data_IF_767495768938
#
_entry.id   IF_767495768938
#
_cell.length_a   1.000
_cell.length_b   1.000
_cell.length_c   1.000
_cell.angle_alpha   90.00
_cell.angle_beta   90.00
_cell.angle_gamma   90.00
#
_symmetry.space_group_name_H-M   'P 1'
#
loop_
_entity.id
_entity.type
_entity.pdbx_description
1 polymer ?
#
# COMPACT_ATOMS: atom_id res chain seq x y z
N UNK A 1 14.14 14.87 63.23
CA UNK A 1 15.24 13.66 63.13
C UNK A 1 15.34 13.36 61.85
N UNK A 2 16.19 14.07 60.51
CA UNK A 2 17.16 14.08 60.65
C UNK A 2 18.19 12.69 60.65
N UNK A 3 19.11 12.11 59.99
CA UNK A 3 19.59 12.92 58.82
C UNK A 3 20.10 11.77 57.85
N UNK A 4 20.33 11.97 56.58
CA UNK A 4 21.15 12.86 55.62
C UNK A 4 22.65 12.19 55.82
N UNK A 5 23.55 11.88 54.69
CA UNK A 5 24.57 11.78 54.47
C UNK A 5 24.83 11.07 52.96
N UNK A 6 26.03 11.11 52.47
CA UNK A 6 26.23 11.91 51.65
C UNK A 6 27.16 11.85 50.46
N UNK A 7 27.18 12.49 49.60
CA UNK A 7 27.86 12.53 47.88
C UNK A 7 28.95 12.79 48.03
N UNK A 8 30.15 11.91 46.94
CA UNK A 8 31.12 12.48 46.42
C UNK A 8 31.45 11.99 44.96
N UNK A 9 31.28 13.08 43.94
CA UNK A 9 31.80 13.26 42.85
C UNK A 9 33.12 13.94 42.71
N UNK A 10 34.00 13.31 41.88
CA UNK A 10 35.56 14.04 41.30
C UNK A 10 35.72 13.72 39.81
N UNK A 11 35.56 15.05 39.29
CA UNK A 11 36.01 15.51 37.90
C UNK A 11 37.45 15.23 37.25
N UNK A 12 37.86 15.16 36.37
CA UNK A 12 38.85 15.09 35.73
C UNK A 12 40.30 16.18 35.90
N UNK A 13 41.34 15.94 35.58
CA UNK A 13 42.36 16.86 35.66
C UNK A 13 42.73 16.91 33.84
N UNK A 14 43.47 18.43 33.31
CA UNK A 14 43.92 18.34 31.83
C UNK A 14 45.13 19.29 31.84
N UNK A 15 46.03 19.07 30.97
CA UNK A 15 47.07 19.72 30.52
C UNK A 15 47.62 19.05 29.16
N UNK A 16 47.62 19.47 28.05
CA UNK A 16 48.10 21.00 27.57
C UNK A 16 50.28 20.69 26.79
N UNK A 17 49.91 20.32 25.76
CA UNK A 17 50.95 21.36 24.60
C UNK A 17 50.76 20.74 23.60
N UNK A 18 51.15 21.63 22.78
CA UNK A 18 51.53 21.63 21.34
C UNK A 18 53.23 21.53 21.16
N UNK A 19 53.85 21.86 20.04
CA UNK A 19 53.33 21.26 18.55
C UNK A 19 54.32 20.48 18.26
N UNK A 20 55.26 20.48 16.53
CA UNK A 20 54.93 20.75 15.71
C UNK A 20 55.24 19.72 14.28
N UNK A 21 55.39 20.43 12.63
CA UNK A 21 55.89 20.26 11.90
C UNK A 21 57.14 20.54 11.60
N UNK A 22 57.56 20.31 10.75
CA UNK A 22 57.89 19.79 9.25
C UNK A 22 58.68 18.51 8.99
N UNK A 23 58.71 17.78 7.44
CA UNK A 23 59.17 17.77 6.66
C UNK A 23 60.75 16.89 6.14
N UNK A 24 60.76 15.77 5.77
CA UNK A 24 61.11 14.90 4.42
C UNK A 24 62.44 14.57 4.62
N UNK A 25 62.55 13.13 3.97
CA UNK A 25 63.69 12.58 3.83
C UNK A 25 64.69 12.24 4.60
N UNK A 26 65.16 10.49 4.43
CA UNK A 26 65.88 9.40 3.13
C UNK A 26 65.79 8.21 3.65
N UNK A 27 66.17 7.28 2.20
CA UNK A 27 65.57 6.04 2.62
C UNK A 27 67.00 5.04 2.61
N UNK A 28 66.63 3.77 2.28
CA UNK A 28 66.53 2.75 2.66
C UNK A 28 67.23 1.77 3.15
N UNK A 29 67.43 0.37 3.61
CA UNK A 29 68.79 -1.09 3.89
C UNK A 29 68.11 -2.45 4.00
N UNK A 30 68.31 -3.62 3.36
CA UNK A 30 67.73 -4.60 2.94
C UNK A 30 67.96 -5.73 4.03
N UNK A 31 66.59 -6.65 3.44
CA UNK A 31 66.98 -8.18 3.85
C UNK A 31 65.96 -8.94 2.74
N UNK A 32 66.29 -10.24 2.47
CA UNK A 32 66.07 -10.64 1.36
C UNK A 32 66.10 -12.41 1.05
N UNK A 33 65.05 -12.82 0.60
CA UNK A 33 64.97 -13.85 0.10
C UNK A 33 64.98 -15.63 0.73
N UNK A 34 64.62 -16.84 0.34
CA UNK A 34 64.39 -17.32 -0.74
C UNK A 34 62.50 -17.86 -0.60
N UNK A 35 61.84 -18.22 -2.15
CA UNK A 35 61.92 -18.35 -3.37
C UNK A 35 62.03 -19.85 -3.95
N UNK A 36 61.41 -20.05 -4.75
CA UNK A 36 60.45 -19.58 -6.16
C UNK A 36 59.41 -20.06 -6.31
N UNK A 37 58.40 -20.03 -7.15
CA UNK A 37 58.31 -20.48 -8.45
C UNK A 37 56.46 -20.29 -8.59
N UNK A 38 56.10 -20.50 -9.88
CA UNK A 38 55.99 -20.24 -11.03
C UNK A 38 54.82 -20.51 -12.22
N UNK A 39 54.89 -20.54 -13.36
CA UNK A 39 55.04 -18.95 -14.17
C UNK A 39 53.90 -18.29 -14.71
N UNK A 40 54.60 -17.35 -15.39
CA UNK A 40 53.91 -15.97 -15.87
C UNK A 40 53.23 -16.41 -16.92
N UNK A 41 52.01 -14.86 -17.47
CA UNK A 41 50.84 -14.05 -18.31
C UNK A 41 50.89 -13.03 -18.37
N UNK A 42 51.54 -11.99 -19.34
CA UNK A 42 51.54 -11.03 -19.48
C UNK A 42 50.06 -9.86 -18.92
N UNK A 43 50.83 -8.52 -19.17
CA UNK A 43 49.23 -7.28 -19.83
C UNK A 43 48.93 -6.46 -18.78
N UNK A 44 49.31 -5.46 -18.00
CA UNK A 44 48.95 -4.41 -17.09
C UNK A 44 48.15 -3.38 -18.34
N UNK A 45 47.38 -2.68 -17.90
CA UNK A 45 46.68 -1.26 -17.99
C UNK A 45 45.82 -1.00 -16.98
N UNK A 46 46.13 0.56 -16.88
CA UNK A 46 45.01 1.07 -15.66
C UNK A 46 43.36 0.98 -16.07
N UNK A 47 42.58 0.78 -15.78
CA UNK A 47 41.23 0.85 -15.94
C UNK A 47 40.43 1.58 -14.83
N UNK A 48 39.74 2.35 -14.85
CA UNK A 48 38.91 3.11 -14.00
C UNK A 48 37.99 2.62 -13.21
N UNK A 49 37.66 2.77 -11.74
CA UNK A 49 36.23 1.63 -11.40
C UNK A 49 34.87 2.81 -11.37
N UNK A 50 34.63 2.49 -12.93
CA UNK A 50 33.52 3.43 -12.91
C UNK A 50 32.78 3.12 -14.31
N UNK A 51 31.78 2.18 -14.47
CA UNK A 51 30.58 2.04 -15.51
C UNK A 51 30.34 0.67 -15.59
N UNK A 52 29.68 0.00 -14.19
CA UNK A 52 29.16 -0.89 -14.08
C UNK A 52 27.58 -0.68 -14.38
N UNK A 53 27.07 -0.04 -15.55
CA UNK A 53 25.88 0.52 -15.59
C UNK A 53 25.68 0.16 -16.76
N UNK A 54 26.43 -0.47 -17.87
CA UNK A 54 26.42 -0.59 -19.12
C UNK A 54 26.61 -1.97 -19.89
N UNK A 55 25.25 -2.68 -19.95
CA UNK A 55 24.77 -4.35 -20.57
C UNK A 55 24.07 -4.71 -19.50
N UNK A 56 22.98 -5.20 -20.06
CA UNK A 56 22.62 -5.85 -19.21
C UNK A 56 22.02 -7.32 -18.52
N UNK A 57 22.40 -7.60 -17.29
CA UNK A 57 22.77 -9.12 -16.46
C UNK A 57 21.49 -9.76 -17.26
N UNK A 58 22.42 -10.81 -18.09
CA UNK A 58 20.78 -11.86 -18.25
C UNK A 58 20.96 -12.02 -16.91
N UNK A 59 20.06 -11.99 -16.30
CA UNK A 59 19.90 -12.48 -14.91
C UNK A 59 19.52 -14.63 -15.20
N UNK A 60 20.29 -15.66 -14.38
CA UNK A 60 20.21 -16.65 -14.60
C UNK A 60 18.87 -17.34 -13.88
N UNK A 61 17.69 -17.47 -15.05
CA UNK A 61 16.66 -17.53 -14.20
C UNK A 61 16.41 -19.49 -14.51
N UNK A 62 16.35 -20.13 -13.03
CA UNK A 62 16.17 -21.03 -13.30
C UNK A 62 14.51 -21.82 -14.02
N UNK A 63 14.59 -22.76 -14.91
CA UNK A 63 13.23 -23.26 -15.20
C UNK A 63 12.30 -23.35 -13.90
N UNK A 64 12.90 -23.93 -13.17
CA UNK A 64 11.64 -23.79 -11.88
C UNK A 64 10.88 -22.84 -11.46
N UNK A 65 11.76 -21.82 -11.34
CA UNK A 65 11.11 -20.73 -10.62
C UNK A 65 10.14 -20.02 -11.85
N UNK A 66 9.85 -20.19 -12.85
CA UNK A 66 8.93 -19.98 -13.49
C UNK A 66 7.48 -20.75 -13.23
N UNK A 67 7.65 -22.27 -13.08
CA UNK A 67 7.06 -23.02 -12.39
C UNK A 67 6.80 -22.26 -11.46
N UNK A 68 7.06 -22.10 -10.44
CA UNK A 68 6.67 -21.45 -9.76
C UNK A 68 5.70 -20.22 -9.51
N UNK A 69 6.33 -19.43 -10.41
CA UNK A 69 5.31 -17.88 -10.11
C UNK A 69 4.33 -18.21 -11.20
N UNK A 70 4.53 -19.20 -12.17
CA UNK A 70 3.29 -19.50 -13.18
C UNK A 70 2.08 -20.03 -12.58
N UNK A 71 2.92 -20.82 -11.05
CA UNK A 71 1.72 -21.81 -10.03
C UNK A 71 1.41 -20.36 -9.17
N UNK A 72 1.63 -19.72 -8.87
CA UNK A 72 1.23 -18.23 -7.99
C UNK A 72 0.56 -17.40 -8.93
N UNK A 73 0.79 -17.05 -10.08
CA UNK A 73 -0.15 -16.27 -10.79
C UNK A 73 -1.44 -17.14 -11.17
N UNK A 74 -1.19 -18.58 -11.51
CA UNK A 74 -2.83 -19.21 -11.36
C UNK A 74 -3.40 -19.33 -10.48
N UNK A 75 -2.60 -19.15 -9.23
CA UNK A 75 -3.04 -19.57 -7.74
C UNK A 75 -4.06 -17.89 -7.51
N UNK A 76 -3.30 -16.84 -7.74
CA UNK A 76 -4.06 -15.67 -7.20
C UNK A 76 -4.81 -15.26 -8.41
N UNK A 77 -4.93 -15.52 -9.93
CA UNK A 77 -5.89 -15.37 -10.39
C UNK A 77 -5.50 -14.08 -11.74
N UNK A 78 -4.26 -14.26 -11.60
CA UNK A 78 -3.20 -13.75 -12.92
C UNK A 78 -2.06 -12.92 -12.11
N UNK A 79 -1.51 -12.06 -13.40
CA UNK A 79 -0.38 -11.16 -12.39
C UNK A 79 -0.59 -10.22 -11.53
N UNK A 80 0.58 -10.42 -10.28
CA UNK A 80 0.45 -8.97 -9.62
C UNK A 80 0.84 -7.44 -10.49
N UNK A 81 0.48 -6.55 -9.79
CA UNK A 81 0.25 -5.40 -10.38
C UNK A 81 2.27 -4.68 -9.48
N UNK A 82 2.40 -3.51 -10.39
CA UNK A 82 3.74 -3.50 -10.50
C UNK A 82 3.76 -2.34 -8.90
N UNK A 83 2.62 -1.55 -8.53
CA UNK A 83 2.00 -1.21 -7.33
C UNK A 83 0.92 -1.35 -6.50
N UNK A 84 1.13 -1.48 -5.18
CA UNK A 84 0.09 -1.83 -4.05
C UNK A 84 -0.80 -1.05 -4.07
N UNK A 85 -2.17 -0.92 -3.71
CA UNK A 85 -3.33 -0.32 -3.64
C UNK A 85 -2.80 1.02 -3.01
N UNK A 86 -2.08 0.62 -1.48
CA UNK A 86 -1.25 1.73 -1.33
C UNK A 86 -0.87 2.69 -1.50
N UNK A 87 0.19 2.09 -2.63
CA UNK A 87 1.07 3.19 -3.23
C UNK A 87 0.62 3.67 -4.14
N UNK A 88 -0.71 3.59 -5.18
CA UNK A 88 -1.49 3.81 -5.96
C UNK A 88 -2.52 5.57 -5.29
N UNK A 89 -3.20 5.17 -4.13
CA UNK A 89 -3.68 5.86 -3.62
C UNK A 89 -2.58 7.07 -2.91
N UNK A 90 -1.68 6.90 -2.51
CA UNK A 90 -0.50 7.43 -2.22
C UNK A 90 -0.08 8.34 -3.26
N UNK A 91 0.31 8.16 -4.31
CA UNK A 91 0.45 8.79 -5.51
C UNK A 91 -0.40 9.72 -6.38
N UNK A 92 -1.54 9.73 -6.05
CA UNK A 92 -3.04 10.35 -6.14
C UNK A 92 -2.60 11.92 -5.41
N UNK A 93 -2.37 11.09 -3.77
CA UNK A 93 -1.83 13.07 -3.01
C UNK A 93 -0.79 13.01 -3.01
N UNK A 94 0.33 12.78 -3.54
CA UNK A 94 1.52 13.61 -3.88
C UNK A 94 1.83 14.59 -5.19
N UNK A 95 2.04 15.80 -4.58
CA UNK A 95 2.34 16.92 -5.67
C UNK A 95 3.62 16.34 -6.60
N UNK A 96 3.16 16.55 -7.55
CA UNK A 96 4.47 15.96 -8.99
C UNK A 96 5.52 16.66 -8.38
N UNK A 97 5.84 18.18 -8.33
CA UNK A 97 7.07 18.83 -8.24
C UNK A 97 7.50 19.10 -6.86
N UNK A 98 7.10 18.78 -6.13
CA UNK A 98 7.14 19.32 -4.54
C UNK A 98 7.27 17.69 -3.65
N UNK A 99 7.28 16.49 -4.07
CA UNK A 99 7.52 15.23 -3.60
C UNK A 99 6.89 15.22 -1.86
N UNK A 100 6.54 15.45 -1.40
CA UNK A 100 4.77 15.55 -0.52
C UNK A 100 3.64 15.67 -0.69
N UNK A 101 2.73 15.11 0.12
CA UNK A 101 1.26 14.88 -0.24
C UNK A 101 0.92 16.16 -0.02
N UNK A 102 -0.01 16.39 -0.62
CA UNK A 102 -1.15 17.51 -0.92
C UNK A 102 -1.58 17.70 0.70
N UNK A 103 -2.17 16.76 1.69
CA UNK A 103 -2.42 16.84 3.28
C UNK A 103 -2.08 15.32 3.27
N UNK A 104 -1.83 15.06 4.99
CA UNK A 104 -2.01 14.01 5.56
C UNK A 104 -2.69 14.24 6.64
N UNK A 105 -3.25 13.13 6.83
CA UNK A 105 -4.79 13.29 7.44
C UNK A 105 -4.92 11.70 8.23
N UNK A 106 -5.82 11.80 9.08
CA UNK A 106 -6.28 10.59 10.17
C UNK A 106 -6.87 9.69 8.75
N UNK A 107 -7.32 10.40 7.98
CA UNK A 107 -8.18 9.26 6.49
C UNK A 107 -7.40 8.91 5.99
N UNK A 108 -6.36 9.52 5.15
CA UNK A 108 -5.24 9.36 4.20
C UNK A 108 -4.83 7.65 5.25
N UNK A 109 -4.29 8.05 6.69
CA UNK A 109 -3.70 7.05 7.21
C UNK A 109 -4.30 5.86 7.85
N UNK A 110 -6.10 5.94 7.70
CA UNK A 110 -6.75 4.83 8.48
C UNK A 110 -7.33 4.10 7.05
N UNK A 111 -7.53 4.58 5.65
CA UNK A 111 -7.94 4.49 4.42
C UNK A 111 -6.41 3.42 3.84
N UNK A 112 -5.28 3.68 3.97
CA UNK A 112 -4.05 3.38 3.74
C UNK A 112 -4.35 1.45 4.73
N UNK A 113 -4.26 1.36 5.81
CA UNK A 113 -4.49 -0.06 6.50
C UNK A 113 -5.79 -0.72 6.15
N UNK A 114 -6.83 -0.09 5.80
CA UNK A 114 -7.77 -0.77 4.83
C UNK A 114 -7.25 -1.44 3.10
N UNK A 115 -6.65 -0.62 2.92
CA UNK A 115 -5.34 -0.88 1.77
C UNK A 115 -4.63 -1.92 1.75
N UNK A 116 -3.67 -2.46 2.69
CA UNK A 116 -3.30 -3.42 3.34
C UNK A 116 -3.89 -4.55 3.24
N UNK A 117 -5.21 -4.53 4.17
CA UNK A 117 -5.76 -5.57 4.46
C UNK A 117 -6.43 -6.20 3.13
N UNK A 118 -7.20 -5.31 2.03
CA UNK A 118 -7.46 -5.46 0.77
C UNK A 118 -6.89 -6.30 -0.39
N UNK A 119 -5.06 -5.58 -0.14
CA UNK A 119 -4.08 -5.91 -1.28
C UNK A 119 -3.54 -7.87 -0.36
N UNK A 120 -3.62 -7.70 0.90
CA UNK A 120 -3.23 -9.03 1.31
C UNK A 120 -4.94 -10.38 0.84
N UNK A 121 -5.59 -9.64 1.01
CA UNK A 121 -7.15 -10.81 0.20
C UNK A 121 -7.35 -10.74 -1.06
N UNK A 122 -6.50 -10.12 -1.81
CA UNK A 122 -6.49 -9.92 -3.72
C UNK A 122 -5.49 -10.79 -3.70
N UNK A 123 -3.97 -10.62 -3.03
CA UNK A 123 -3.16 -11.20 -3.09
C UNK A 123 -3.52 -13.17 -2.46
N UNK A 124 -4.41 -13.66 -1.83
CA UNK A 124 -4.92 -14.78 -1.08
C UNK A 124 -3.80 -15.22 -0.35
N UNK A 125 -3.60 -14.36 0.63
CA UNK A 125 -2.73 -14.58 2.03
C UNK A 125 -3.86 -14.37 3.17
N UNK A 126 -4.76 -13.97 2.87
CA UNK A 126 -6.01 -13.87 4.17
C UNK A 126 -7.43 -13.73 3.47
N UNK A 127 -8.63 -13.99 4.50
CA UNK A 127 -9.89 -14.20 4.18
C UNK A 127 -10.85 -14.07 5.75
N UNK A 128 -12.14 -14.36 5.25
CA UNK A 128 -13.14 -13.86 6.19
C UNK A 128 -12.75 -16.31 6.37
N UNK A 129 -12.40 -16.22 7.76
CA UNK A 129 -13.28 -17.21 8.37
C UNK A 129 -14.66 -17.96 7.66
N UNK A 130 -14.09 -19.39 6.83
CA UNK A 130 -15.19 -19.62 6.32
C UNK A 130 -16.17 -20.72 7.56
N UNK A 131 -16.53 -20.41 8.57
CA UNK A 131 -17.88 -20.36 9.44
C UNK A 131 -19.38 -20.26 8.78
N UNK A 132 -20.36 -21.08 8.95
CA UNK A 132 -21.45 -20.30 8.39
C UNK A 132 -22.37 -19.66 9.33
N UNK A 133 -21.75 -19.06 10.80
CA UNK A 133 -22.34 -18.78 11.71
C UNK A 133 -22.06 -16.90 11.07
N UNK A 134 -20.31 -17.12 10.79
CA UNK A 134 -20.17 -15.31 10.01
C UNK A 134 -21.13 -14.72 9.60
N UNK A 135 -22.20 -15.51 8.76
CA UNK A 135 -22.83 -14.91 8.12
C UNK A 135 -24.10 -13.61 8.95
N UNK A 136 -24.23 -14.21 10.27
CA UNK A 136 -25.15 -13.66 11.05
C UNK A 136 -24.08 -12.22 11.82
N UNK A 137 -23.65 -12.13 11.36
CA UNK A 137 -22.44 -10.74 11.43
C UNK A 137 -22.43 -10.11 10.79
N UNK A 138 -22.37 -8.27 10.91
CA UNK A 138 -21.91 -6.97 10.09
C UNK A 138 -20.71 -7.59 9.26
N UNK A 139 -20.38 -6.72 7.58
CA UNK A 139 -19.44 -7.32 7.47
C UNK A 139 -17.65 -6.64 8.47
N UNK A 140 -17.60 -5.85 9.19
CA UNK A 140 -16.66 -5.65 9.76
C UNK A 140 -16.07 -6.28 10.77
N UNK A 141 -17.20 -6.86 11.43
CA UNK A 141 -16.98 -7.76 12.65
C UNK A 141 -16.88 -9.41 12.64
N UNK A 142 -17.08 -9.73 10.70
CA UNK A 142 -16.62 -10.97 10.37
C UNK A 142 -14.92 -11.61 10.85
N UNK A 143 -14.48 -12.48 11.88
CA UNK A 143 -13.34 -13.05 11.60
C UNK A 143 -12.69 -13.13 10.96
N UNK A 144 -11.36 -13.16 10.94
CA UNK A 144 -9.90 -13.34 9.71
C UNK A 144 -9.34 -14.44 10.04
N UNK A 145 -8.56 -15.25 8.99
CA UNK A 145 -7.97 -16.16 8.94
C UNK A 145 -6.79 -15.97 7.87
N UNK A 146 -5.28 -16.52 8.06
CA UNK A 146 -4.28 -16.58 6.96
C UNK A 146 -4.28 -17.94 6.58
N UNK A 147 -4.62 -17.65 5.40
CA UNK A 147 -4.96 -18.49 4.27
C UNK A 147 -3.25 -18.95 3.82
N UNK A 148 -1.88 -18.00 3.55
CA UNK A 148 -1.00 -18.07 3.15
C UNK A 148 -0.07 -17.46 3.72
N UNK A 149 0.75 -17.81 4.55
CA UNK A 149 2.00 -17.24 4.92
C UNK A 149 2.96 -16.57 4.02
N UNK A 150 3.46 -17.19 3.02
CA UNK A 150 4.09 -16.56 1.79
C UNK A 150 4.24 -15.87 1.73
N UNK A 151 5.67 -15.27 1.56
CA UNK A 151 5.99 -13.60 1.67
C UNK A 151 5.56 -13.01 0.51
N UNK A 152 5.20 -11.65 0.08
CA UNK A 152 4.77 -11.07 -0.65
C UNK A 152 5.81 -9.99 -1.09
N UNK A 153 6.35 -9.63 -0.62
CA UNK A 153 7.91 -8.19 -0.77
C UNK A 153 7.70 -7.16 -0.37
N UNK A 154 6.52 -6.97 -0.01
CA UNK A 154 6.05 -5.22 0.66
C UNK A 154 6.06 -5.22 2.01
N UNK A 155 6.90 -4.53 2.66
CA UNK A 155 7.78 -4.94 4.08
C UNK A 155 5.65 -4.49 4.98
N UNK A 156 5.00 -3.51 4.56
CA UNK A 156 3.80 -3.63 5.22
C UNK A 156 3.01 -5.00 4.95
N UNK A 157 2.82 -4.95 3.68
CA UNK A 157 1.82 -6.25 3.88
C UNK A 157 2.63 -7.59 4.84
N UNK A 158 3.73 -7.82 4.81
CA UNK A 158 4.58 -8.86 5.27
C UNK A 158 4.59 -8.64 6.78
N UNK A 159 4.57 -7.58 7.35
CA UNK A 159 4.36 -7.28 9.34
C UNK A 159 3.01 -7.35 9.24
N UNK A 160 2.63 -6.94 8.62
CA UNK A 160 0.59 -8.04 9.12
C UNK A 160 0.41 -8.58 8.91
N UNK A 161 1.28 -9.10 7.86
CA UNK A 161 0.69 -11.04 7.75
C UNK A 161 1.44 -11.54 8.68
N UNK A 162 2.54 -11.09 9.04
CA UNK A 162 3.31 -11.65 9.77
C UNK A 162 2.69 -11.54 11.49
N UNK A 163 1.76 -10.43 11.77
CA UNK A 163 1.08 -10.19 12.87
C UNK A 163 -0.20 -10.94 13.24
N UNK A 164 -0.81 -10.91 12.24
CA UNK A 164 -1.99 -11.64 11.96
C UNK A 164 -1.96 -13.18 12.23
N UNK A 165 -0.71 -13.51 11.79
CA UNK A 165 -0.32 -15.60 11.89
C UNK A 165 -0.27 -15.52 13.51
N UNK A 166 0.75 -14.66 13.92
CA UNK A 166 1.40 -14.82 15.41
C UNK A 166 -0.42 -14.75 16.84
N UNK A 167 -1.07 -13.53 16.19
CA UNK A 167 -2.61 -13.20 16.53
C UNK A 167 -3.82 -15.07 16.50
N UNK A 168 -3.18 -15.59 15.20
CA UNK A 168 -4.16 -16.58 15.22
C UNK A 168 -3.57 -17.94 15.81
N UNK A 169 -2.13 -17.96 16.09
CA UNK A 169 -1.78 -18.96 16.48
C UNK A 169 -2.05 -19.02 18.12
N UNK A 170 -2.35 -17.60 18.80
CA UNK A 170 -2.78 -17.67 19.82
C UNK A 170 -4.19 -18.17 20.23
N UNK A 171 -4.67 -18.34 18.99
CA UNK A 171 -6.02 -19.22 19.75
C UNK A 171 -7.02 -18.10 19.15
N UNK A 172 -6.62 -16.04 18.63
CA UNK A 172 -7.47 -15.49 18.84
C UNK A 172 -8.06 -14.95 17.48
N UNK A 173 -8.83 -14.83 17.01
CA UNK A 173 -9.85 -14.19 16.02
C UNK A 173 -10.40 -13.06 16.00
N UNK A 174 -10.33 -11.95 14.91
CA UNK A 174 -10.57 -10.47 15.18
C UNK A 174 -11.07 -10.01 13.55
N UNK A 175 -12.00 -9.81 14.19
CA UNK A 175 -12.77 -8.79 12.96
C UNK A 175 -12.50 -7.63 12.17
N UNK A 176 -12.63 -7.82 10.92
CA UNK A 176 -11.87 -6.67 9.87
C UNK A 176 -12.00 -5.08 10.72
N UNK A 177 -12.82 -4.45 11.02
CA UNK A 177 -12.79 -3.18 11.57
C UNK A 177 -11.86 -2.84 12.89
N UNK A 178 -11.47 -4.14 13.49
CA UNK A 178 -10.57 -3.97 14.18
C UNK A 178 -9.25 -4.07 14.29
N UNK A 179 -9.59 -5.05 12.93
CA UNK A 179 -7.95 -5.33 12.42
C UNK A 179 -7.64 -4.02 11.93
N UNK A 180 -8.08 -2.86 10.96
CA UNK A 180 -7.79 -1.88 10.46
C UNK A 180 -7.57 -0.63 11.72
N UNK A 181 -8.73 -0.91 12.59
CA UNK A 181 -8.12 0.22 14.01
C UNK A 181 -7.17 -0.30 14.44
N UNK A 182 -6.49 -1.42 14.84
CA UNK A 182 -5.22 -1.66 15.66
C UNK A 182 -4.21 -1.43 14.85
N UNK A 183 -4.02 -1.87 13.74
CA UNK A 183 -3.03 -1.05 12.47
C UNK A 183 -3.14 0.39 12.18
N UNK A 184 -3.85 1.09 12.71
CA UNK A 184 -3.99 2.42 12.48
C UNK A 184 -3.70 2.87 14.22
N UNK A 185 -4.23 2.64 15.00
CA UNK A 185 -3.49 3.22 16.09
C UNK A 185 -4.70 3.63 17.17
N UNK A 186 -5.76 3.40 16.91
CA UNK A 186 -7.29 3.70 17.10
C UNK A 186 -7.90 3.15 17.90
N UNK A 187 -6.88 2.12 18.66
CA UNK A 187 -7.45 1.61 19.64
C UNK A 187 -6.93 1.77 21.25
N UNK A 188 -8.28 1.88 22.73
CA UNK A 188 -7.86 2.04 23.50
C UNK A 188 -6.76 0.65 24.14
N UNK A 189 -7.34 -0.50 23.75
CA UNK A 189 -6.62 -1.65 24.30
C UNK A 189 -5.00 -1.18 24.35
N UNK A 190 -4.63 -1.19 25.11
CA UNK A 190 -3.03 -0.84 25.88
C UNK A 190 -2.25 -2.33 25.81
N UNK A 191 -2.75 -3.18 25.25
CA UNK A 191 -1.82 -5.10 25.32
C UNK A 191 -2.06 -5.05 23.89
N UNK A 192 -2.56 -4.21 23.27
CA UNK A 192 -2.71 -3.93 21.89
C UNK A 192 -1.48 -3.10 21.23
N UNK A 193 -1.39 -2.30 21.35
CA UNK A 193 -0.17 -0.96 21.28
C UNK A 193 0.36 -1.40 19.97
N UNK A 194 1.40 -3.00 20.32
CA UNK A 194 2.13 -3.30 19.50
C UNK A 194 1.71 -3.61 18.21
N UNK A 195 0.27 -3.32 17.75
CA UNK A 195 -0.25 -3.34 16.23
C UNK A 195 -0.29 -2.30 15.13
N UNK A 196 -0.03 -1.01 15.78
CA UNK A 196 0.38 -0.22 14.96
C UNK A 196 1.40 0.04 14.36
N UNK A 197 0.68 -0.56 12.80
CA UNK A 197 2.19 0.16 11.79
C UNK A 197 3.00 1.14 11.38
N UNK A 198 3.99 1.80 11.95
CA UNK A 198 5.05 2.97 12.13
C UNK A 198 5.36 3.45 10.88
N UNK A 199 5.44 4.44 10.53
CA UNK A 199 6.27 4.81 9.32
C UNK A 199 5.96 4.57 7.63
N UNK A 200 4.34 4.78 7.98
CA UNK A 200 3.75 3.81 6.82
C UNK A 200 3.84 4.68 5.62
N UNK A 201 4.24 5.87 5.85
CA UNK A 201 4.27 7.06 4.69
C UNK A 201 5.58 7.12 4.26
N UNK A 202 6.59 7.01 4.79
CA UNK A 202 7.96 6.75 4.73
C UNK A 202 8.52 5.71 4.14
N UNK A 203 7.71 4.36 4.81
CA UNK A 203 7.70 3.33 4.05
C UNK A 203 7.27 3.52 2.65
N UNK A 204 6.11 3.70 1.91
CA UNK A 204 5.26 3.29 0.81
C UNK A 204 5.91 4.71 0.37
N UNK A 205 6.43 5.86 0.53
CA UNK A 205 7.94 6.54 -0.40
C UNK A 205 8.77 5.95 -0.97
N UNK A 206 9.68 5.24 0.51
CA UNK A 206 10.51 4.12 -0.06
C UNK A 206 9.91 3.34 -1.30
N UNK A 207 9.05 2.12 -0.95
CA UNK A 207 8.88 1.56 -2.14
C UNK A 207 8.51 1.93 -3.32
N UNK A 208 7.86 3.02 -3.27
CA UNK A 208 7.79 4.04 -4.75
C UNK A 208 9.37 4.74 -5.58
N UNK A 209 10.08 5.01 -4.14
CA UNK A 209 11.85 4.84 -5.22
C UNK A 209 12.33 4.07 -5.33
N UNK A 210 12.02 3.35 -4.87
CA UNK A 210 12.67 1.39 -5.24
C UNK A 210 12.28 1.08 -6.11
N UNK A 211 11.16 1.10 -6.27
CA UNK A 211 10.33 0.67 -7.65
C UNK A 211 10.71 1.95 -8.84
N UNK A 212 11.03 3.02 -8.61
CA UNK A 212 11.43 4.12 -9.81
C UNK A 212 10.79 5.21 -10.17
N UNK A 213 9.43 5.28 -9.38
CA UNK A 213 8.47 6.19 -9.75
C UNK A 213 8.01 7.65 -9.22
N UNK A 214 9.44 7.37 -7.71
CA UNK A 214 9.47 8.97 -6.86
C UNK A 214 11.31 8.76 -7.50
N UNK A 215 11.23 10.07 -6.90
CA UNK A 215 13.15 10.32 -7.17
C UNK A 215 13.49 10.51 -5.61
N UNK A 216 14.91 10.78 -5.11
CA UNK A 216 15.17 11.65 -3.49
C UNK A 216 15.59 12.23 -3.87
N UNK A 217 14.99 13.94 -3.94
CA UNK A 217 15.67 15.50 -4.17
C UNK A 217 15.86 15.86 -2.74
N UNK A 218 17.46 16.08 -2.58
CA UNK A 218 17.35 16.51 -1.62
C UNK A 218 17.05 18.25 -1.38
N UNK A 219 16.42 18.90 -0.48
CA UNK A 219 16.16 20.24 -0.29
C UNK A 219 16.48 21.05 0.68
N UNK A 220 17.37 21.77 -0.09
CA UNK A 220 18.45 22.52 1.13
C UNK A 220 17.22 23.79 2.00
N UNK A 221 16.51 23.76 2.99
CA UNK A 221 16.52 25.19 3.74
C UNK A 221 17.51 25.76 4.49
N UNK A 222 16.88 27.09 5.07
CA UNK A 222 18.01 28.18 5.48
C UNK A 222 18.58 27.34 6.86
N UNK A 223 17.97 26.53 7.76
CA UNK A 223 18.49 26.12 8.60
C UNK A 223 18.56 24.52 9.07
N UNK A 224 18.08 23.66 7.58
CA UNK A 224 18.18 22.50 7.63
C UNK A 224 17.86 21.81 6.07
N UNK A 225 18.39 20.45 5.89
CA UNK A 225 18.12 19.83 4.78
C UNK A 225 17.34 19.08 4.88
N UNK A 226 16.12 18.52 3.80
CA UNK A 226 14.69 17.67 3.61
C UNK A 226 14.88 16.73 3.07
N UNK A 227 14.50 15.65 2.72
CA UNK A 227 14.74 14.94 1.34
C UNK A 227 13.34 14.86 1.20
N UNK A 228 12.98 15.03 -0.07
CA UNK A 228 11.92 14.82 -0.63
C UNK A 228 11.49 13.97 -1.50
N UNK A 229 10.26 13.79 -2.06
CA UNK A 229 9.93 12.12 -2.87
C UNK A 229 9.85 13.02 -4.27
N UNK A 230 9.53 13.72 -5.49
CA UNK A 230 8.78 13.96 -6.32
C UNK A 230 9.08 13.02 -7.32
N UNK A 231 7.90 13.40 -8.47
CA UNK A 231 7.40 12.40 -9.27
C UNK A 231 8.67 11.65 -10.52
N UNK A 232 9.26 11.24 -10.49
CA UNK A 232 10.03 10.58 -11.83
C UNK A 232 9.79 10.01 -13.01
N UNK A 233 8.31 9.18 -12.52
CA UNK A 233 7.93 8.67 -13.75
C UNK A 233 6.79 9.20 -13.80
N UNK A 234 6.31 10.57 -14.44
CA UNK A 234 4.60 11.59 -14.59
C UNK A 234 4.09 10.65 -15.27
N UNK A 235 4.49 9.27 -16.21
CA UNK A 235 3.58 8.26 -16.78
C UNK A 235 2.63 7.10 -16.11
N UNK A 236 3.41 6.47 -15.41
CA UNK A 236 2.74 5.96 -14.01
C UNK A 236 1.81 6.59 -13.03
N UNK A 237 2.09 7.84 -12.94
CA UNK A 237 0.65 8.75 -11.83
C UNK A 237 -0.22 8.81 -13.20
N UNK A 238 -0.02 9.59 -14.39
CA UNK A 238 -0.93 9.80 -15.65
C UNK A 238 -1.83 8.61 -15.77
N UNK A 239 -1.17 7.21 -15.67
CA UNK A 239 -2.18 6.33 -15.72
C UNK A 239 -3.10 5.37 -14.48
N UNK A 240 -2.88 6.15 -13.30
CA UNK A 240 -3.53 6.33 -12.05
C UNK A 240 -4.44 6.84 -12.45
N UNK A 241 -4.27 8.20 -12.44
CA UNK A 241 -5.07 9.53 -12.48
C UNK A 241 -5.95 8.79 -13.55
N UNK A 242 -5.74 8.43 -14.84
CA UNK A 242 -6.89 8.34 -16.03
C UNK A 242 -7.11 7.06 -15.99
N UNK A 243 -7.24 5.98 -15.24
CA UNK A 243 -7.88 4.62 -15.09
C UNK A 243 -8.68 5.01 -14.05
N UNK A 244 -8.61 5.86 -12.89
CA UNK A 244 -9.68 6.26 -11.72
C UNK A 244 -10.58 7.27 -12.82
N UNK A 245 -10.12 8.20 -13.74
CA UNK A 245 -11.64 9.22 -14.58
C UNK A 245 -11.70 8.15 -15.27
N UNK A 246 -11.31 7.03 -16.28
CA UNK A 246 -12.31 6.63 -17.05
C UNK A 246 -13.30 5.62 -15.88
N UNK A 247 -12.89 5.38 -15.23
CA UNK A 247 -13.92 4.59 -13.90
C UNK A 247 -14.84 5.39 -13.89
N UNK A 248 -14.76 6.53 -13.03
CA UNK A 248 -15.85 7.34 -12.77
C UNK A 248 -16.70 8.62 -13.63
N UNK A 249 -16.01 8.87 -14.68
CA UNK A 249 -16.61 9.23 -15.50
C UNK A 249 -17.91 8.51 -16.77
N UNK A 250 -17.35 6.78 -16.81
CA UNK A 250 -18.22 6.01 -17.91
C UNK A 250 -19.88 6.17 -17.32
N UNK A 251 -20.59 7.07 -17.87
CA UNK A 251 -21.78 6.87 -18.18
C UNK A 251 -22.60 5.50 -18.93
N UNK A 252 -21.94 4.38 -18.67
CA UNK A 252 -22.19 3.52 -19.19
C UNK A 252 -21.87 2.15 -18.59
N UNK A 253 -22.57 1.23 -18.68
CA UNK A 253 -22.71 0.20 -17.88
C UNK A 253 -21.30 -1.04 -17.99
N UNK A 254 -21.13 -0.43 -19.39
CA UNK A 254 -19.45 -0.87 -19.69
C UNK A 254 -18.35 -0.26 -19.12
N UNK A 255 -17.32 -1.53 -18.56
CA UNK A 255 -16.46 -0.92 -17.65
C UNK A 255 -15.27 -0.73 -18.66
N UNK A 256 -14.70 0.72 -19.03
CA UNK A 256 -13.78 1.09 -19.90
C UNK A 256 -12.57 0.44 -19.99
N UNK A 257 -11.84 -0.33 -20.80
CA UNK A 257 -10.64 -1.42 -20.74
C UNK A 257 -9.79 0.04 -20.13
N UNK A 258 -9.39 0.81 -20.18
CA UNK A 258 -8.77 2.18 -19.97
C UNK A 258 -9.12 2.56 -18.17
N UNK A 259 -10.56 2.22 -17.48
CA UNK A 259 -10.06 2.29 -16.19
C UNK A 259 -9.71 1.15 -15.67
N UNK A 260 -8.79 0.08 -16.32
CA UNK A 260 -8.14 -1.64 -15.67
C UNK A 260 -6.97 -1.02 -16.33
N UNK A 261 -6.10 -1.92 -15.59
CA UNK A 261 -4.71 -2.51 -15.60
C UNK A 261 -4.32 -3.20 -17.25
N UNK A 262 -2.95 -3.49 -17.31
CA UNK A 262 -2.70 -4.56 -18.10
C UNK A 262 -4.00 -5.64 -17.89
N UNK A 263 -4.09 -6.25 -19.62
CA UNK A 263 -4.90 -7.65 -19.80
C UNK A 263 -3.59 -8.88 -19.18
N UNK A 264 -4.55 -9.27 -18.27
CA UNK A 264 -3.48 -10.96 -17.09
C UNK A 264 -3.29 -10.37 -16.06
N UNK A 265 -3.12 -8.63 -15.53
CA UNK A 265 -3.10 -8.36 -14.04
C UNK A 265 -4.11 -9.07 -13.41
N UNK A 266 -3.81 -9.43 -12.17
CA UNK A 266 -4.65 -10.28 -11.13
C UNK A 266 -6.04 -9.14 -10.92
N UNK A 267 -7.17 -9.81 -10.70
CA UNK A 267 -8.64 -8.73 -10.39
C UNK A 267 -8.92 -7.47 -10.96
N UNK A 268 -8.70 -7.03 -11.88
CA UNK A 268 -8.44 -5.53 -12.43
C UNK A 268 -9.78 -5.08 -11.80
N UNK A 269 -10.74 -5.57 -12.55
CA UNK A 269 -12.20 -4.65 -11.73
C UNK A 269 -12.12 -4.58 -10.83
N UNK A 270 -12.21 -5.49 -9.62
CA UNK A 270 -11.93 -5.03 -8.17
C UNK A 270 -10.59 -4.30 -7.75
N UNK A 271 -9.71 -4.08 -8.31
CA UNK A 271 -8.66 -3.28 -7.84
C UNK A 271 -9.26 -1.93 -8.38
N UNK A 272 -9.77 -1.77 -9.53
CA UNK A 272 -10.23 -0.46 -9.88
C UNK A 272 -11.25 0.32 -9.16
N UNK A 273 -12.18 -0.56 -8.87
CA UNK A 273 -13.25 -0.24 -7.88
C UNK A 273 -12.29 0.21 -6.21
N UNK A 274 -11.16 -1.06 -5.92
CA UNK A 274 -10.91 -0.70 -4.37
C UNK A 274 -9.82 0.76 -4.67
N UNK A 275 -9.36 1.03 -5.28
CA UNK A 275 -8.88 1.90 -5.87
C UNK A 275 -9.42 3.75 -5.75
N UNK A 276 -11.05 3.18 -7.01
CA UNK A 276 -11.43 4.54 -6.56
C UNK A 276 -12.11 4.71 -5.46
N UNK A 277 -12.59 3.68 -4.26
CA UNK A 277 -13.33 4.05 -3.11
C UNK A 277 -12.25 4.17 -2.44
N UNK A 278 -11.35 3.73 -2.48
CA UNK A 278 -9.76 3.92 -1.22
C UNK A 278 -9.53 6.17 -1.16
N UNK A 279 -9.34 6.16 -2.87
CA UNK A 279 -8.69 7.58 -3.22
C UNK A 279 -10.12 8.56 -2.59
N UNK A 280 -11.03 7.98 -2.45
CA UNK A 280 -12.47 9.25 -2.22
C UNK A 280 -12.29 9.00 -0.77
N UNK A 281 -12.55 7.87 0.33
CA UNK A 281 -12.63 7.61 1.93
C UNK A 281 -11.01 8.21 2.05
N UNK A 282 -9.60 8.17 1.63
CA UNK A 282 -8.67 8.64 2.18
C UNK A 282 -9.09 10.48 1.80
N UNK A 283 -9.44 10.90 1.07
CA UNK A 283 -10.33 12.55 0.51
C UNK A 283 -8.73 12.82 -0.48
N UNK A 284 -8.18 12.34 -0.88
CA UNK A 284 -7.28 12.60 -1.80
C UNK A 284 -7.89 12.27 -3.08
N UNK A 285 -9.03 11.88 -4.19
CA UNK A 285 -9.57 11.33 -5.62
C UNK A 285 -9.52 12.86 -5.73
N UNK A 286 -10.04 13.96 -5.52
CA UNK A 286 -10.16 15.36 -6.03
C UNK A 286 -9.11 15.52 -6.58
N UNK A 287 -7.93 15.46 -6.75
CA UNK A 287 -6.31 15.42 -7.03
C UNK A 287 -6.36 14.84 -8.55
N UNK A 288 -6.87 13.83 -8.41
CA UNK A 288 -7.02 13.10 -10.04
C UNK A 288 -8.06 13.75 -10.90
N UNK A 289 -9.22 14.96 -10.38
CA UNK A 289 -10.07 15.83 -11.17
C UNK A 289 -9.52 16.92 -11.67
N UNK A 290 -8.13 17.40 -11.60
CA UNK A 290 -7.62 18.74 -12.06
C UNK A 290 -8.16 18.95 -13.57
N UNK A 291 -8.34 18.01 -14.49
CA UNK A 291 -8.46 18.00 -15.91
C UNK A 291 -10.68 18.47 -16.08
N UNK A 292 -11.63 17.84 -14.97
CA UNK A 292 -12.77 17.69 -15.08
C UNK A 292 -13.50 19.21 -15.13
N UNK A 293 -14.39 19.47 -15.39
CA UNK A 293 -15.15 20.68 -14.95
C UNK A 293 -15.94 20.21 -13.94
N UNK A 294 -16.79 21.45 -13.59
CA UNK A 294 -17.41 21.01 -12.07
C UNK A 294 -18.92 19.89 -12.52
N UNK A 295 -19.37 19.89 -13.32
CA UNK A 295 -20.64 19.17 -13.39
C UNK A 295 -19.93 17.78 -13.66
N UNK A 296 -18.93 17.32 -14.01
CA UNK A 296 -18.36 15.98 -14.47
C UNK A 296 -17.47 15.76 -12.98
N UNK A 297 -17.16 16.82 -12.36
CA UNK A 297 -16.65 16.44 -10.83
C UNK A 297 -17.07 16.14 -10.13
N UNK A 298 -18.31 16.26 -10.04
CA UNK A 298 -19.61 16.17 -8.97
C UNK A 298 -20.38 14.92 -9.50
N UNK A 299 -20.48 14.61 -10.84
CA UNK A 299 -21.22 13.51 -11.26
C UNK A 299 -20.12 12.31 -10.66
N UNK A 300 -18.69 12.60 -10.79
CA UNK A 300 -17.64 11.27 -10.81
C UNK A 300 -17.26 11.31 -9.09
N UNK A 301 -17.56 12.03 -8.39
CA UNK A 301 -17.93 12.20 -6.98
C UNK A 301 -19.52 11.02 -6.77
N UNK A 302 -20.84 11.65 -7.13
CA UNK A 302 -21.51 10.47 -6.92
C UNK A 302 -21.59 9.56 -7.16
N UNK A 303 -21.27 8.87 -8.76
CA UNK A 303 -20.80 7.70 -8.79
C UNK A 303 -19.46 7.01 -8.09
N UNK A 304 -19.06 7.83 -7.40
CA UNK A 304 -18.10 7.08 -6.32
C UNK A 304 -18.28 6.50 -5.23
N UNK A 305 -19.28 7.08 -4.72
CA UNK A 305 -20.14 7.02 -3.47
C UNK A 305 -21.52 5.64 -3.86
N UNK A 306 -21.78 5.48 -5.26
CA UNK A 306 -22.66 4.39 -5.83
C UNK A 306 -22.23 3.31 -5.98
N UNK A 307 -20.61 3.24 -6.33
CA UNK A 307 -19.70 2.07 -6.48
C UNK A 307 -19.41 1.67 -5.16
N UNK A 308 -18.88 2.58 -3.65
CA UNK A 308 -18.66 2.68 -2.78
C UNK A 308 -19.86 1.51 -2.19
N UNK A 309 -21.17 2.18 -2.41
CA UNK A 309 -22.93 1.46 -2.04
C UNK A 309 -22.84 0.16 -2.44
N UNK A 310 -22.71 -0.58 -3.91
CA UNK A 310 -22.60 -1.80 -4.38
C UNK A 310 -21.48 -2.72 -3.94
N UNK A 311 -20.32 -2.50 -3.82
CA UNK A 311 -19.34 -2.87 -2.85
C UNK A 311 -18.72 -2.98 -1.91
N UNK A 312 -19.30 -2.23 -0.83
CA UNK A 312 -19.77 -2.15 0.49
C UNK A 312 -20.52 -3.44 1.06
N UNK A 313 -20.89 -4.20 0.15
CA UNK A 313 -21.80 -5.11 1.06
C UNK A 313 -21.61 -6.42 0.14
N UNK A 314 -21.94 -7.81 0.71
CA UNK A 314 -21.78 -8.93 0.40
C UNK A 314 -22.81 -9.77 0.60
N UNK A 315 -23.17 -10.75 -0.78
CA UNK A 315 -22.60 -10.49 -2.04
C UNK A 315 -22.39 -9.04 -3.03
N UNK A 316 -21.32 -8.55 -3.45
CA UNK A 316 -21.33 -7.43 -4.70
C UNK A 316 -22.82 -7.40 -5.03
N UNK A 317 -23.86 -6.18 -5.06
CA UNK A 317 -24.75 -5.79 -5.38
C UNK A 317 -25.84 -6.43 -4.86
N UNK A 318 -25.80 -7.00 -3.75
CA UNK A 318 -26.62 -7.53 -3.21
C UNK A 318 -27.93 -7.05 -2.30
N UNK A 319 -27.38 -5.87 -2.04
CA UNK A 319 -28.40 -4.69 -0.96
C UNK A 319 -29.32 -4.76 -1.80
N UNK A 320 -30.02 -4.34 -3.12
CA UNK A 320 -31.28 -4.35 -3.50
C UNK A 320 -32.11 -5.38 -3.43
N UNK A 321 -31.75 -6.72 -2.99
CA UNK A 321 -32.64 -7.89 -2.69
C UNK A 321 -33.30 -8.28 -1.41
N UNK A 322 -32.98 -7.19 -0.22
CA UNK A 322 -32.92 -7.93 1.00
C UNK A 322 -33.12 -6.77 2.29
N UNK A 323 -34.45 -6.16 2.44
CA UNK A 323 -35.14 -4.99 3.04
C UNK A 323 -34.87 -5.33 4.51
N UNK A 324 -33.58 -5.96 5.09
CA UNK A 324 -34.35 -6.32 6.74
C UNK A 324 -32.83 -5.68 7.00
N UNK A 325 -33.27 -4.36 7.87
CA UNK A 325 -32.09 -3.98 9.18
C UNK A 325 -31.12 -3.46 9.34
N UNK A 326 -29.98 -2.60 8.37
CA UNK A 326 -29.18 -1.92 9.29
C UNK A 326 -29.83 -0.28 8.92
N UNK A 327 -29.58 0.56 10.07
CA UNK A 327 -29.67 2.27 10.01
C UNK A 327 -29.54 2.80 8.97
N UNK A 328 -31.20 3.38 8.46
CA UNK A 328 -30.87 4.45 7.48
C UNK A 328 -30.25 5.35 7.59
N UNK A 329 -29.27 5.52 6.16
CA UNK A 329 -29.17 7.23 5.96
C UNK A 329 -30.07 8.37 6.00
N UNK A 330 -29.93 8.75 7.19
CA UNK A 330 -30.78 10.03 7.24
C UNK A 330 -30.06 11.14 6.71
N UNK A 331 -30.17 10.93 5.16
CA UNK A 331 -29.85 12.41 4.21
C UNK A 331 -31.36 12.40 3.75
N UNK A 332 -32.02 13.65 3.94
CA UNK A 332 -33.16 13.64 3.46
C UNK A 332 -33.52 14.42 2.12
N UNK A 333 -33.24 13.48 1.17
CA UNK A 333 -33.21 13.57 -0.21
C UNK A 333 -35.01 12.94 -0.97
N UNK A 334 -35.19 14.05 -1.11
CA UNK A 334 -36.94 13.75 -1.33
C UNK A 334 -36.96 13.70 -3.28
N UNK A 335 -36.62 12.36 -3.29
CA UNK A 335 -35.89 12.15 -4.51
C UNK A 335 -35.99 10.57 -5.10
N UNK A 336 -37.11 9.80 -4.88
CA UNK A 336 -37.11 8.49 -5.76
C UNK A 336 -37.49 8.68 -7.03
N UNK A 337 -37.25 9.70 -7.53
CA UNK A 337 -36.96 9.24 -9.27
C UNK A 337 -36.09 8.23 -10.26
N UNK A 338 -36.88 7.97 -11.52
CA UNK A 338 -36.16 7.26 -11.87
C UNK A 338 -34.46 7.08 -12.41
N UNK A 339 -34.05 8.42 -12.90
CA UNK A 339 -32.96 8.76 -12.55
C UNK A 339 -31.67 7.63 -11.48
N UNK A 340 -32.24 7.48 -10.27
CA UNK A 340 -31.07 6.65 -9.79
C UNK A 340 -31.44 5.29 -9.84
N UNK A 341 -32.55 4.43 -10.98
CA UNK A 341 -31.96 3.17 -11.16
C UNK A 341 -31.37 3.08 -12.41
N UNK A 342 -31.16 4.46 -13.03
CA UNK A 342 -30.24 4.31 -14.50
C UNK A 342 -28.72 4.56 -14.38
N UNK A 343 -28.93 5.33 -13.09
CA UNK A 343 -27.34 5.36 -12.62
C UNK A 343 -26.76 4.14 -11.87
N UNK A 344 -27.75 3.22 -10.93
CA UNK A 344 -27.21 1.80 -10.57
C UNK A 344 -27.09 1.18 -11.52
N UNK A 345 -28.35 0.85 -12.99
CA UNK A 345 -27.66 0.01 -14.25
C UNK A 345 -26.43 0.39 -14.84
N UNK A 346 -26.14 1.86 -14.81
CA UNK A 346 -24.29 1.98 -15.04
C UNK A 346 -22.96 1.50 -14.18
N UNK A 347 -23.58 0.66 -12.85
CA UNK A 347 -22.74 0.11 -12.16
C UNK A 347 -22.68 -1.62 -11.76
N UNK A 348 -23.85 -2.16 -12.49
CA UNK A 348 -24.02 -3.23 -12.67
C UNK A 348 -23.15 -3.91 -13.60
N UNK A 349 -22.79 -3.73 -14.76
CA UNK A 349 -21.46 -4.36 -15.19
C UNK A 349 -20.18 -4.40 -14.54
N UNK A 350 -19.87 -3.47 -13.98
CA UNK A 350 -18.74 -3.22 -13.22
C UNK A 350 -19.11 -3.97 -11.69
N UNK A 351 -19.91 -4.49 -11.19
CA UNK A 351 -20.80 -5.74 -10.10
C UNK A 351 -20.59 -6.76 -11.25
N UNK A 352 -20.62 -7.44 -12.17
CA UNK A 352 -20.85 -8.57 -12.83
C UNK A 352 -19.05 -8.61 -13.09
N UNK A 353 -18.12 -7.33 -13.54
CA UNK A 353 -16.81 -7.68 -14.01
C UNK A 353 -16.09 -8.47 -12.76
N UNK A 354 -16.35 -7.56 -11.41
CA UNK A 354 -15.58 -8.11 -10.22
C UNK A 354 -15.96 -9.02 -9.80
N UNK A 355 -17.56 -9.44 -9.83
CA UNK A 355 -17.86 -10.97 -9.57
C UNK A 355 -17.05 -11.85 -10.33
N UNK A 356 -16.97 -11.94 -11.75
CA UNK A 356 -16.21 -12.58 -12.62
C UNK A 356 -15.05 -12.93 -12.35
N UNK A 357 -14.40 -12.50 -11.47
CA UNK A 357 -13.42 -12.43 -10.77
C UNK A 357 -12.47 -12.98 -9.76
N UNK A 358 -14.06 -13.55 -9.41
CA UNK A 358 -14.39 -14.24 -7.74
C UNK A 358 -14.04 -15.67 -7.69
N UNK A 359 -13.27 -16.26 -6.76
CA UNK A 359 -12.97 -17.76 -6.70
C UNK A 359 -14.01 -18.47 -5.58
N UNK A 360 -14.99 -18.78 -6.48
CA UNK A 360 -15.88 -19.56 -6.15
C UNK A 360 -17.37 -18.37 -5.53
N UNK A 361 -17.25 -17.69 -6.20
CA UNK A 361 -18.97 -16.68 -6.62
C UNK A 361 -18.84 -15.94 -5.10
N UNK A 362 -20.26 -15.89 -4.66
CA UNK A 362 -20.65 -15.36 -3.64
C UNK A 362 -19.57 -16.24 -2.12
N UNK A 363 -19.20 -17.22 -2.29
CA UNK A 363 -18.61 -17.83 -1.29
C UNK A 363 -16.42 -17.36 -0.85
N UNK A 364 -16.35 -16.71 -1.99
CA UNK A 364 -15.21 -15.98 -2.01
C UNK A 364 -14.93 -14.89 -0.43
N UNK A 365 -13.95 -15.86 0.09
CA UNK A 365 -13.89 -15.62 1.46
C UNK A 365 -12.70 -14.31 1.12
N UNK A 366 -12.07 -13.76 -0.03
CA UNK A 366 -11.27 -12.96 0.02
C UNK A 366 -11.85 -11.70 -0.36
N UNK A 367 -13.06 -11.75 -1.17
CA UNK A 367 -13.86 -10.65 -1.88
C UNK A 367 -15.04 -10.77 -0.53
N UNK A 368 -15.32 -11.18 0.15
CA UNK A 368 -15.90 -11.18 1.12
C UNK A 368 -15.67 -9.82 2.13
N UNK A 369 -13.89 -10.07 2.15
CA UNK A 369 -13.37 -9.16 2.78
C UNK A 369 -12.76 -8.12 2.55
N UNK A 370 -13.33 -7.67 1.38
CA UNK A 370 -12.84 -6.45 0.31
C UNK A 370 -14.48 -5.67 0.37
N UNK A 371 -15.27 -6.85 0.53
CA UNK A 371 -16.55 -5.79 0.92
C UNK A 371 -17.07 -5.37 2.59
N UNK A 372 -15.86 -6.10 3.17
CA UNK A 372 -15.85 -5.87 4.93
C UNK A 372 -15.23 -4.56 4.91
N UNK A 373 -13.85 -4.12 4.70
CA UNK A 373 -13.12 -3.22 4.43
C UNK A 373 -13.87 -1.81 3.91
N UNK A 374 -14.60 -2.08 2.37
CA UNK A 374 -15.33 -0.99 1.99
C UNK A 374 -16.34 -0.51 2.90
N UNK A 375 -17.16 -1.25 3.64
CA UNK A 375 -17.71 -1.37 4.58
C UNK A 375 -17.67 -0.50 6.26
N UNK A 376 -16.50 -0.34 6.14
CA UNK A 376 -15.59 -0.02 7.23
C UNK A 376 -15.19 1.26 7.13
N UNK A 377 -14.33 1.46 5.46
CA UNK A 377 -13.97 3.13 5.10
C UNK A 377 -14.94 3.78 4.72
N UNK A 378 -16.40 2.96 4.40
CA UNK A 378 -17.49 4.03 4.12
C UNK A 378 -17.88 5.23 5.06
N UNK A 379 -17.25 4.33 6.62
CA UNK A 379 -18.00 5.07 7.81
C UNK A 379 -16.87 6.52 8.37
N UNK A 380 -15.43 6.18 7.62
CA UNK A 380 -14.91 7.07 8.26
C UNK A 380 -15.04 8.52 8.55
N UNK A 381 -15.88 9.18 7.34
CA UNK A 381 -16.89 10.20 7.83
C UNK A 381 -17.70 10.39 9.10
N UNK A 382 -17.87 9.19 9.82
CA UNK A 382 -18.72 9.31 11.26
C UNK A 382 -17.89 8.94 12.32
N UNK A 383 -16.43 9.26 12.37
CA UNK A 383 -15.46 9.17 13.29
C UNK A 383 -14.83 10.42 13.44
N UNK A 384 -15.33 11.57 12.81
CA UNK A 384 -14.83 13.66 12.92
C UNK A 384 -15.84 14.06 13.44
#
# INVERSE_FOLDING_TARGET
>A
MASAGLSRRRAPASASASSTTPDDDDAPSSASTPAPASPSENGGAHAHAGSAFAGGSSIAYDPRDLLLEAGEDARVGGKLPRLTLMEEVLLLGIKDKQGYLSFWNDNISYALRGCILIELALRRRIGVVKDPGRKRLPLPDRPLTVLSTRQTGETLLDETLKMMKQTEDSGERMGVGTWVDLLSGETWNVLKIGFQLKQVRERLAKGLVDKGVLRTEKRNFLLFDMATHPVADAHVKAGVVNRVVALLTSGTSAVPPSALDAPGTQCRALRAVCLACAAYTASVLDNAFGRLGYEEREGAFGRCDEILGEFGVWPFGGGAGGATASTPRKRSTIASGPTHDMSRESVRGLVAAARAEAVGGDEDAGFELVAAVLEVLSKLDSLL
#
